data_IF_180176961735
#
_entry.id   IF_180176961735
#
_cell.length_a   1.000
_cell.length_b   1.000
_cell.length_c   1.000
_cell.angle_alpha   90.00
_cell.angle_beta   90.00
_cell.angle_gamma   90.00
#
_symmetry.space_group_name_H-M   'P 1'
#
loop_
_entity.id
_entity.type
_entity.pdbx_description
1 polymer ?
#
# COMPACT_ATOMS: atom_id res chain seq x y z
N UNK A 1 11.82 -17.24 -7.00
CA UNK A 1 11.31 -16.08 -6.87
C UNK A 1 10.08 -15.89 -5.65
N UNK A 2 10.70 -15.25 -4.17
CA UNK A 2 10.36 -15.32 -3.10
C UNK A 2 9.13 -14.02 -2.94
N UNK A 3 8.00 -14.85 -2.99
CA UNK A 3 6.68 -13.73 -2.47
C UNK A 3 6.27 -13.92 -0.91
N UNK A 4 6.41 -12.57 -0.11
CA UNK A 4 6.39 -12.49 1.08
C UNK A 4 4.85 -12.07 1.18
N UNK A 5 3.56 -12.23 1.94
CA UNK A 5 2.41 -11.30 2.10
C UNK A 5 2.56 -10.71 3.07
N UNK A 6 2.49 -8.88 2.85
CA UNK A 6 2.48 -7.91 3.70
C UNK A 6 1.19 -6.80 3.55
N UNK A 7 0.76 -6.70 5.37
CA UNK A 7 -0.37 -6.19 5.30
C UNK A 7 -0.31 -4.73 4.97
N UNK A 8 -0.65 -4.10 4.09
CA UNK A 8 -0.49 -2.56 3.96
C UNK A 8 -1.22 -1.69 4.97
N UNK A 9 -0.30 -0.88 5.72
CA UNK A 9 -0.41 -0.05 6.67
C UNK A 9 -1.63 0.98 6.71
N UNK A 10 -1.88 1.51 5.44
CA UNK A 10 -2.64 2.89 5.08
C UNK A 10 -4.12 1.90 5.07
N UNK A 11 -3.84 1.08 4.08
CA UNK A 11 -5.63 0.17 3.29
C UNK A 11 -5.80 -1.35 4.77
N UNK A 12 -5.43 -1.10 5.25
CA UNK A 12 -5.17 -2.90 5.98
C UNK A 12 -5.32 -4.12 4.75
N UNK A 13 -5.24 -3.63 3.72
CA UNK A 13 -5.47 -5.32 2.62
C UNK A 13 -3.94 -6.07 2.64
N UNK A 14 -4.01 -7.46 2.47
CA UNK A 14 -2.59 -7.82 2.35
C UNK A 14 -2.66 -8.03 1.02
N UNK A 15 -1.09 -7.96 0.88
CA UNK A 15 -0.62 -8.04 -0.97
C UNK A 15 0.58 -8.98 -0.81
N UNK A 16 1.12 -9.58 -1.82
CA UNK A 16 2.40 -9.93 -2.38
C UNK A 16 3.07 -9.32 -2.93
N UNK A 17 4.39 -9.16 -2.31
CA UNK A 17 5.79 -8.77 -2.65
C UNK A 17 7.07 -9.43 -2.70
N UNK A 18 7.85 -8.99 -3.85
CA UNK A 18 9.02 -10.32 -3.95
C UNK A 18 9.64 -9.87 -2.40
N UNK A 19 10.57 -10.61 -2.06
CA UNK A 19 11.61 -10.89 -0.91
C UNK A 19 12.18 -9.62 -1.47
N UNK A 20 13.01 -9.72 -2.58
CA UNK A 20 13.90 -8.58 -2.54
C UNK A 20 13.68 -7.42 -3.17
N UNK A 21 11.98 -7.28 -2.72
CA UNK A 21 11.61 -5.77 -3.14
C UNK A 21 11.25 -5.32 -1.63
N UNK A 22 10.10 -6.48 -0.80
CA UNK A 22 10.29 -6.55 0.48
C UNK A 22 10.28 -5.08 1.38
N UNK A 23 11.73 -5.42 1.17
CA UNK A 23 12.33 -3.54 1.82
C UNK A 23 12.13 -2.36 1.45
N UNK A 24 12.14 -2.36 -0.03
CA UNK A 24 11.67 -1.22 -0.27
C UNK A 24 9.96 -0.64 -0.62
N UNK A 25 8.96 -2.08 -0.79
CA UNK A 25 7.71 -1.78 -0.96
C UNK A 25 6.81 -2.34 0.25
N UNK A 26 6.69 -1.14 1.04
CA UNK A 26 5.61 -1.29 2.26
C UNK A 26 4.33 -1.36 2.18
N UNK A 27 3.59 -0.76 0.67
CA UNK A 27 2.81 -0.21 0.23
C UNK A 27 2.02 -0.92 -0.38
N UNK A 28 0.26 -1.30 -0.56
CA UNK A 28 0.21 -2.07 -1.89
C UNK A 28 -0.11 -1.45 -2.69
N UNK A 29 0.18 -0.34 -3.31
CA UNK A 29 -0.39 0.32 -4.18
C UNK A 29 0.69 1.86 -4.26
N UNK A 30 1.17 2.72 -5.09
CA UNK A 30 1.12 3.79 -5.61
C UNK A 30 -0.01 4.77 -4.68
N UNK A 31 -1.37 4.40 -4.73
CA UNK A 31 -2.21 5.04 -3.91
C UNK A 31 -1.71 5.13 -2.22
N UNK A 32 -1.43 4.27 -2.03
CA UNK A 32 -1.30 3.72 -0.16
C UNK A 32 0.09 4.78 -0.07
N UNK A 33 0.72 4.76 -0.71
CA UNK A 33 2.30 5.50 -0.74
C UNK A 33 2.00 6.61 -0.92
N UNK A 34 1.45 7.25 -1.40
CA UNK A 34 0.89 8.87 -2.10
C UNK A 34 0.30 9.28 -0.21
N UNK A 35 -0.79 8.14 -0.08
CA UNK A 35 -1.49 8.67 1.07
C UNK A 35 -0.69 8.65 2.33
N UNK A 36 -0.14 8.21 2.01
CA UNK A 36 1.16 8.07 3.67
C UNK A 36 2.36 8.77 3.82
N UNK A 37 2.85 9.88 1.98
CA UNK A 37 3.60 10.55 2.42
C UNK A 37 3.00 12.22 2.24
N UNK A 38 1.80 12.11 1.70
CA UNK A 38 1.15 13.12 1.30
C UNK A 38 -0.20 14.09 2.55
N UNK A 39 -0.16 14.51 3.81
CA UNK A 39 -0.99 14.98 3.87
C UNK A 39 -2.15 16.00 3.24
N UNK A 40 -3.63 15.41 3.74
CA UNK A 40 -4.77 15.77 3.47
C UNK A 40 -5.47 15.26 2.85
N UNK A 41 -6.78 14.04 3.67
CA UNK A 41 -7.59 13.56 3.11
C UNK A 41 -8.57 14.48 2.75
N UNK A 42 -9.18 14.63 1.42
CA UNK A 42 -10.24 15.04 0.65
C UNK A 42 -10.58 14.08 -0.33
N UNK A 43 -11.64 14.03 -0.16
CA UNK A 43 -12.58 12.81 -0.67
C UNK A 43 -12.77 11.55 -0.77
N UNK A 44 -12.95 10.84 0.06
CA UNK A 44 -13.59 9.61 0.45
C UNK A 44 -14.88 9.80 -1.07
N UNK A 45 -14.28 9.59 -2.01
CA UNK A 45 -15.63 9.09 -3.34
C UNK A 45 -15.61 7.76 -3.43
N UNK A 46 -16.46 7.29 -2.44
CA UNK A 46 -17.08 6.12 -3.19
C UNK A 46 -18.49 6.35 -3.64
N UNK A 47 -18.41 5.83 -4.88
CA UNK A 47 -19.68 6.05 -6.29
C UNK A 47 -20.68 5.89 -5.58
N UNK A 48 -21.50 6.36 -6.58
CA UNK A 48 -22.01 6.64 -7.15
C UNK A 48 -23.46 7.25 -7.67
#
# INVERSE_FOLDING_TARGET
MRLIEKICPVCGNTFEVDEKLADRKLYCTLKCCLQAGGERPEKVGVQA
#
